data_IF_001080289149
#
_entry.id   IF_001080289149
#
_cell.length_a   1.000
_cell.length_b   1.000
_cell.length_c   1.000
_cell.angle_alpha   90.00
_cell.angle_beta   90.00
_cell.angle_gamma   90.00
#
_symmetry.space_group_name_H-M   'P 1'
#
loop_
_entity.id
_entity.type
_entity.pdbx_description
1 polymer ?
#
# COMPACT_ATOMS: atom_id res chain seq x y z
N UNK A 1 -14.44 17.13 21.26
CA UNK A 1 -14.45 17.08 20.44
C UNK A 1 -14.29 18.00 19.35
N UNK A 2 -14.25 19.05 19.14
CA UNK A 2 -13.76 20.19 18.72
C UNK A 2 -12.75 20.08 17.53
N UNK A 3 -11.60 19.53 18.30
CA UNK A 3 -10.57 19.83 17.05
C UNK A 3 -10.05 18.61 16.26
N UNK A 4 -11.25 17.27 16.79
CA UNK A 4 -11.58 16.17 15.95
C UNK A 4 -12.12 15.98 14.34
N UNK A 5 -13.03 17.13 14.64
CA UNK A 5 -13.63 17.93 13.36
C UNK A 5 -13.20 18.41 12.70
N UNK A 6 -12.95 19.63 13.07
CA UNK A 6 -11.32 19.89 12.41
C UNK A 6 -10.58 19.82 11.61
N UNK A 7 -9.94 18.63 12.36
CA UNK A 7 -9.02 17.99 11.82
C UNK A 7 -9.54 17.49 10.28
N UNK A 8 -11.03 16.76 10.51
CA UNK A 8 -11.84 15.91 9.58
C UNK A 8 -12.01 17.10 8.32
N UNK A 9 -12.57 18.31 8.54
CA UNK A 9 -12.81 18.91 8.02
C UNK A 9 -11.72 19.20 6.70
N UNK A 10 -10.61 19.85 7.75
CA UNK A 10 -9.43 19.80 6.74
C UNK A 10 -9.02 19.11 5.96
N UNK A 11 -8.72 17.62 6.29
CA UNK A 11 -8.89 16.76 5.26
C UNK A 11 -9.70 16.63 4.11
N UNK A 12 -10.80 16.14 4.57
CA UNK A 12 -11.87 16.64 3.08
C UNK A 12 -11.48 17.67 2.14
N UNK A 13 -10.71 19.32 2.83
CA UNK A 13 -10.99 20.04 1.95
C UNK A 13 -9.32 19.86 1.29
N UNK A 14 -8.77 19.68 1.76
CA UNK A 14 -7.32 18.61 1.46
C UNK A 14 -7.78 17.72 0.37
N UNK A 15 -8.62 17.13 0.15
CA UNK A 15 -8.87 15.79 -0.85
C UNK A 15 -9.62 16.36 -1.96
N UNK A 16 -10.46 17.34 -1.74
CA UNK A 16 -11.13 18.23 -3.03
C UNK A 16 -9.95 18.89 -4.14
N UNK A 17 -8.91 19.00 -3.35
CA UNK A 17 -8.04 20.05 -4.18
C UNK A 17 -6.83 19.01 -4.38
N UNK A 18 -6.67 17.80 -4.18
CA UNK A 18 -5.51 17.08 -4.56
C UNK A 18 -5.51 16.88 -6.25
N UNK A 19 -4.57 16.75 -6.88
CA UNK A 19 -4.51 16.40 -8.44
C UNK A 19 -4.80 14.88 -8.38
N UNK A 20 -5.39 14.77 -9.84
CA UNK A 20 -5.43 13.76 -10.11
C UNK A 20 -5.04 12.41 -10.28
N UNK A 21 -3.74 12.87 -10.38
CA UNK A 21 -2.60 12.10 -10.50
C UNK A 21 -2.41 11.34 -8.93
N UNK A 22 -1.87 11.99 -8.05
CA UNK A 22 -2.15 11.79 -6.31
C UNK A 22 -3.39 10.43 -6.21
N UNK A 23 -4.46 11.30 -6.45
CA UNK A 23 -5.50 10.45 -5.53
C UNK A 23 -5.89 8.81 -6.84
N UNK A 24 -5.06 8.97 -7.74
CA UNK A 24 -4.87 7.83 -8.84
C UNK A 24 -4.02 6.97 -7.84
N UNK A 25 -2.85 7.93 -7.43
CA UNK A 25 -1.79 6.87 -6.75
C UNK A 25 -1.72 6.11 -5.60
N UNK A 26 -3.04 7.33 -4.71
CA UNK A 26 -3.48 6.88 -3.41
C UNK A 26 -4.35 5.68 -3.31
N UNK A 27 -5.22 5.62 -4.23
CA UNK A 27 -5.99 4.32 -4.85
C UNK A 27 -5.16 3.23 -4.87
N UNK A 28 -4.15 2.94 -5.61
CA UNK A 28 -3.09 1.95 -6.06
C UNK A 28 -2.59 1.85 -4.98
N UNK A 29 -2.20 2.58 -3.96
CA UNK A 29 -1.49 1.91 -3.03
C UNK A 29 -2.20 1.06 -1.72
N UNK A 30 -3.41 2.07 -1.87
CA UNK A 30 -4.76 1.51 -0.76
C UNK A 30 -4.82 0.11 -1.66
N UNK A 31 -5.44 -0.21 -2.56
CA UNK A 31 -5.46 -1.60 -3.36
C UNK A 31 -4.39 -2.72 -3.48
N UNK A 32 -2.99 -2.47 -3.67
CA UNK A 32 -2.23 -3.20 -3.44
C UNK A 32 -2.19 -3.30 -2.18
N UNK A 33 -2.19 -2.88 -1.23
CA UNK A 33 -1.96 -2.90 0.02
C UNK A 33 -3.47 -4.48 0.38
N UNK A 34 -4.65 -3.86 -0.17
CA UNK A 34 -5.21 -4.42 0.32
C UNK A 34 -5.47 -6.12 -0.14
N UNK A 35 -5.02 -5.86 -1.79
CA UNK A 35 -4.53 -7.18 -1.93
C UNK A 35 -3.91 -8.01 -1.70
N UNK A 36 -2.73 -7.87 -0.90
CA UNK A 36 -1.38 -8.03 0.27
C UNK A 36 -2.28 -8.89 1.54
N UNK A 37 -3.27 -8.08 1.94
CA UNK A 37 -3.67 -9.17 2.78
C UNK A 37 -4.60 -9.82 2.78
N UNK A 38 -5.37 -10.16 1.63
CA UNK A 38 -6.01 -11.02 1.38
C UNK A 38 -5.07 -12.01 0.50
N UNK A 39 -4.17 -11.95 0.31
CA UNK A 39 -3.20 -13.57 0.03
C UNK A 39 -2.74 -14.20 1.17
N UNK A 40 -4.14 -14.92 1.38
CA UNK A 40 -4.41 -16.76 1.74
C UNK A 40 -3.67 -17.47 0.91
N UNK A 41 -2.34 -17.77 1.39
CA UNK A 41 -1.52 -19.02 0.41
C UNK A 41 -2.66 -19.30 -0.99
N UNK A 42 -1.99 -18.11 -2.26
CA UNK A 42 -2.35 -17.97 -3.40
C UNK A 42 -1.16 -19.30 -3.74
N UNK A 43 -2.30 -20.36 -4.35
CA UNK A 43 -0.99 -20.67 -5.56
C UNK A 43 -0.75 -20.10 -6.71
N UNK A 44 -0.77 -19.00 -6.79
CA UNK A 44 -0.65 -17.92 -8.04
C UNK A 44 0.97 -18.33 -8.17
N UNK A 45 0.89 -18.90 -9.52
CA UNK A 45 2.47 -18.51 -10.61
C UNK A 45 3.16 -17.16 -9.89
N UNK A 46 2.50 -16.44 -9.97
CA UNK A 46 3.44 -14.88 -9.54
C UNK A 46 2.55 -14.05 -8.84
N UNK A 47 2.73 -13.90 -7.60
CA UNK A 47 2.01 -13.04 -6.45
C UNK A 47 2.22 -11.81 -6.50
N UNK A 48 3.14 -11.29 -7.72
CA UNK A 48 2.95 -10.03 -7.98
C UNK A 48 1.80 -9.53 -9.09
N UNK A 49 1.09 -10.70 -9.74
CA UNK A 49 0.17 -10.49 -10.87
C UNK A 49 -1.13 -10.23 -9.55
N UNK A 50 -1.12 -10.94 -8.44
CA UNK A 50 -2.07 -11.11 -7.73
C UNK A 50 -2.54 -9.41 -6.80
N UNK A 51 -1.29 -8.91 -6.72
CA UNK A 51 -1.13 -7.79 -5.87
C UNK A 51 -1.60 -6.54 -6.49
N UNK A 52 -1.36 -6.48 -7.27
CA UNK A 52 -0.77 -5.44 -8.51
C UNK A 52 -1.97 -5.20 -9.14
N UNK A 53 -3.01 -3.97 -9.28
CA UNK A 53 -4.00 -3.99 -10.14
C UNK A 53 -3.85 -4.31 -11.57
N UNK A 54 -4.97 -5.15 -12.30
CA UNK A 54 -4.52 -5.44 -13.96
C UNK A 54 -4.67 -4.19 -14.84
N UNK A 55 -5.56 -3.23 -14.48
CA UNK A 55 -6.15 -2.19 -15.11
C UNK A 55 -5.71 -0.93 -15.08
N UNK A 56 -4.31 -0.87 -14.16
CA UNK A 56 -3.42 0.26 -14.53
C UNK A 56 -2.40 0.10 -15.70
N UNK A 57 -1.67 1.50 -15.81
CA UNK A 57 -0.28 1.24 -17.45
C UNK A 57 0.47 0.21 -16.90
N UNK A 58 0.84 -0.44 -17.92
CA UNK A 58 1.79 -1.14 -17.85
C UNK A 58 3.20 -1.15 -17.29
N UNK A 59 3.67 0.62 -17.75
CA UNK A 59 4.70 1.18 -16.83
C UNK A 59 4.80 1.06 -15.62
N UNK A 60 4.06 1.53 -14.93
CA UNK A 60 3.37 1.75 -13.76
C UNK A 60 3.10 0.15 -13.02
N UNK A 61 2.71 -0.90 -13.86
CA UNK A 61 2.94 -2.22 -13.33
C UNK A 61 4.26 -3.13 -13.47
N UNK A 62 5.32 -2.42 -14.06
CA UNK A 62 6.79 -2.59 -13.85
C UNK A 62 7.47 -1.71 -12.72
N UNK A 63 7.20 -0.67 -13.01
CA UNK A 63 7.42 -0.12 -11.80
C UNK A 63 7.23 -0.58 -10.24
N UNK A 64 5.67 -0.82 -10.30
CA UNK A 64 4.85 -1.63 -8.89
C UNK A 64 5.78 -2.81 -8.65
N UNK A 65 6.08 -3.74 -9.72
CA UNK A 65 6.99 -4.94 -9.29
C UNK A 65 7.90 -5.02 -8.81
N UNK A 66 8.66 -3.70 -9.42
CA UNK A 66 10.47 -3.72 -8.75
C UNK A 66 10.22 -3.09 -7.58
N UNK A 67 8.83 -2.17 -7.31
CA UNK A 67 9.27 -1.45 -6.04
C UNK A 67 8.56 -1.36 -4.80
N UNK A 68 7.92 -3.13 -5.04
CA UNK A 68 7.38 -3.48 -3.98
C UNK A 68 8.00 -4.35 -3.01
N UNK A 69 8.99 -4.87 -3.54
CA UNK A 69 10.00 -5.71 -2.76
C UNK A 69 10.69 -5.20 -2.15
N UNK A 70 11.50 -4.01 -2.43
CA UNK A 70 12.19 -2.60 -2.06
C UNK A 70 11.32 -1.88 -1.04
N UNK A 71 10.20 -1.81 -0.54
CA UNK A 71 9.23 -1.27 0.12
C UNK A 71 9.28 -2.41 1.27
N UNK A 72 9.48 -3.82 1.32
CA UNK A 72 8.97 -4.75 1.93
C UNK A 72 10.38 -4.95 2.70
N UNK A 73 11.74 -4.70 2.05
CA UNK A 73 12.74 -4.91 2.68
C UNK A 73 12.97 -3.50 3.76
N UNK A 74 12.93 -2.35 2.81
CA UNK A 74 12.86 -1.36 3.58
C UNK A 74 12.25 -1.13 5.00
N UNK A 75 11.29 -1.80 5.19
CA UNK A 75 10.26 -1.92 6.41
C UNK A 75 10.44 -2.94 7.07
N UNK A 76 11.39 -3.96 6.42
CA UNK A 76 12.80 -5.30 7.47
C UNK A 76 11.12 -6.14 7.61
N UNK A 77 10.41 -6.51 6.51
CA UNK A 77 9.50 -7.40 6.80
C UNK A 77 9.60 -8.34 6.17
N UNK A 78 10.55 -8.54 5.10
CA UNK A 78 11.22 -9.49 4.61
C UNK A 78 12.82 -9.42 4.85
N UNK A 79 13.28 -10.60 6.16
CA UNK A 79 14.81 -10.59 5.90
C UNK A 79 15.75 -11.18 5.45
N UNK A 80 16.73 -10.20 5.50
CA UNK A 80 17.99 -10.34 4.32
C UNK A 80 18.95 -11.66 4.76
N UNK A 81 18.75 -12.73 5.48
CA UNK A 81 19.44 -13.87 5.61
C UNK A 81 19.85 -14.89 4.59
N UNK A 82 19.22 -14.00 3.66
CA UNK A 82 19.26 -15.51 2.31
C UNK A 82 19.78 -14.31 1.28
N UNK A 83 20.83 -14.61 1.19
CA UNK A 83 21.24 -13.70 -0.65
C UNK A 83 21.23 -14.51 -1.44
N UNK A 84 20.33 -13.68 -2.30
CA UNK A 84 19.59 -14.00 -3.31
C UNK A 84 18.15 -14.54 -4.03
N UNK A 85 17.49 -14.28 -2.80
CA UNK A 85 15.92 -14.24 -2.68
C UNK A 85 15.45 -13.48 -3.95
N UNK A 86 14.44 -13.76 -4.58
CA UNK A 86 13.32 -13.13 -5.93
C UNK A 86 12.35 -12.36 -5.75
N UNK A 87 12.05 -11.50 -6.48
CA UNK A 87 11.01 -10.75 -5.85
C UNK A 87 9.85 -10.96 -5.42
N UNK A 88 9.57 -12.29 -5.72
CA UNK A 88 8.30 -13.16 -5.02
C UNK A 88 8.43 -13.28 -3.99
N UNK A 89 9.84 -13.96 -3.59
CA UNK A 89 9.99 -14.79 -2.30
C UNK A 89 9.84 -13.90 -0.98
N UNK A 90 10.11 -12.17 -1.75
CA UNK A 90 10.61 -11.28 -0.77
C UNK A 90 8.87 -10.68 -0.58
N UNK A 91 8.16 -11.00 -1.61
CA UNK A 91 7.13 -10.59 -1.07
C UNK A 91 6.34 -11.28 -0.15
N UNK A 92 6.30 -12.63 -0.22
CA UNK A 92 5.94 -14.00 0.12
C UNK A 92 6.43 -13.80 1.63
N UNK A 93 7.89 -13.97 1.67
CA UNK A 93 8.20 -13.02 3.28
C UNK A 93 7.62 -12.44 3.60
N UNK A 94 7.65 -11.18 3.30
CA UNK A 94 6.89 -9.82 4.04
C UNK A 94 5.35 -10.47 4.47
N UNK A 95 4.54 -11.24 3.36
CA UNK A 95 3.20 -11.64 3.99
C UNK A 95 3.24 -12.44 4.82
N UNK A 96 4.06 -13.63 5.56
CA UNK A 96 4.33 -14.47 6.33
C UNK A 96 4.50 -13.75 7.67
N UNK A 97 5.29 -12.83 7.48
CA UNK A 97 5.90 -11.68 8.85
C UNK A 97 5.06 -10.98 9.18
N UNK A 98 3.72 -10.37 8.08
CA UNK A 98 2.92 -9.69 8.37
C UNK A 98 1.83 -10.24 9.22
N UNK A 99 1.37 -12.03 8.88
CA UNK A 99 0.83 -12.64 9.35
C UNK A 99 0.91 -13.22 10.97
N UNK A 100 2.28 -12.94 11.24
CA UNK A 100 2.88 -13.13 12.67
C UNK A 100 3.22 -12.19 13.61
N UNK A 101 2.82 -10.96 12.96
CA UNK A 101 2.43 -9.29 13.68
C UNK A 101 0.98 -10.21 14.55
N UNK A 102 0.40 -9.39 15.65
CA UNK A 102 -0.55 -9.26 16.42
C UNK A 102 -1.08 -7.90 15.46
N UNK A 103 -2.46 -7.72 15.79
CA UNK A 103 -3.09 -7.39 14.85
C UNK A 103 -3.14 -5.66 14.98
N UNK A 104 -2.78 -5.06 15.92
CA UNK A 104 -2.01 -3.93 16.15
C UNK A 104 -0.85 -3.00 15.52
N UNK A 105 0.08 -4.18 15.51
CA UNK A 105 1.49 -3.92 14.92
C UNK A 105 1.36 -4.33 13.44
N UNK A 106 0.55 -5.01 13.07
CA UNK A 106 0.26 -5.14 11.36
C UNK A 106 -0.74 -4.36 10.39
N UNK A 107 -1.60 -3.87 11.48
CA UNK A 107 -1.80 -2.67 10.57
C UNK A 107 -1.62 -1.20 10.57
N UNK A 108 -0.24 -1.15 11.82
CA UNK A 108 0.34 0.08 11.29
C UNK A 108 1.55 -0.23 10.20
N UNK A 109 1.83 -1.07 9.92
CA UNK A 109 2.97 -1.94 8.63
C UNK A 109 1.96 -2.41 7.46
N UNK A 110 0.92 -2.60 7.20
CA UNK A 110 -0.54 -2.30 6.19
C UNK A 110 -0.52 -0.85 6.12
N UNK A 111 -0.72 0.00 6.79
CA UNK A 111 -0.38 1.48 6.30
C UNK A 111 0.61 2.05 5.85
N UNK A 112 1.55 1.65 6.25
CA UNK A 112 3.13 2.27 6.03
C UNK A 112 2.88 1.80 4.53
N UNK A 113 2.42 0.27 4.00
CA UNK A 113 3.17 0.24 3.06
C UNK A 113 1.94 0.41 1.53
N UNK A 114 0.47 1.09 2.09
CA UNK A 114 -0.07 1.37 1.40
C UNK A 114 0.30 3.13 1.09
N UNK A 115 1.13 3.92 2.16
CA UNK A 115 1.93 5.25 1.94
C UNK A 115 2.84 4.88 0.60
N UNK A 116 3.77 4.18 1.26
CA UNK A 116 5.01 3.97 0.39
C UNK A 116 4.52 3.36 -0.92
N UNK A 117 4.11 2.28 -1.25
CA UNK A 117 3.52 1.88 -2.75
C UNK A 117 2.61 3.33 -2.96
N UNK A 118 1.74 3.99 -2.67
CA UNK A 118 1.42 5.50 -3.10
C UNK A 118 2.43 6.54 -2.99
N UNK A 119 3.25 6.76 -2.39
CA UNK A 119 4.42 7.53 -2.59
C UNK A 119 5.14 6.87 -4.33
N UNK A 120 5.26 5.67 -4.30
CA UNK A 120 5.85 5.21 -5.47
C UNK A 120 4.80 5.02 -6.72
N UNK A 121 3.94 5.20 -6.47
CA UNK A 121 2.88 5.58 -8.01
C UNK A 121 2.40 6.45 -8.15
N UNK A 122 3.38 7.64 -7.53
CA UNK A 122 2.57 8.70 -7.49
C UNK A 122 4.34 9.38 -8.25
N UNK A 123 4.94 8.48 -8.16
CA UNK A 123 6.75 8.55 -8.95
C UNK A 123 7.53 9.50 -7.79
N UNK A 124 6.91 9.96 -6.55
CA UNK A 124 7.68 10.50 -5.36
C UNK A 124 6.92 11.32 -5.46
N UNK A 125 5.79 12.04 -5.86
CA UNK A 125 5.52 13.36 -5.91
C UNK A 125 4.39 13.53 -4.72
N UNK A 126 3.58 12.47 -4.45
CA UNK A 126 3.57 12.02 -2.88
C UNK A 126 4.19 12.30 -1.36
N UNK A 127 4.12 13.37 -0.99
CA UNK A 127 5.08 12.99 0.29
C UNK A 127 4.48 12.60 1.46
N UNK A 128 5.57 11.68 2.12
CA UNK A 128 5.20 10.71 2.92
C UNK A 128 4.11 11.76 4.47
N UNK A 129 4.55 12.61 5.18
CA UNK A 129 3.28 12.97 5.81
C UNK A 129 1.67 13.72 4.70
N UNK A 130 1.98 14.20 3.79
CA UNK A 130 0.94 13.91 2.87
C UNK A 130 0.12 12.53 3.18
N UNK A 131 0.65 11.82 2.30
CA UNK A 131 0.47 10.16 2.42
C UNK A 131 -0.48 9.80 3.36
N UNK A 132 0.32 9.78 4.60
CA UNK A 132 -0.35 9.31 5.73
C UNK A 132 -2.07 9.99 6.43
N UNK A 133 -1.87 11.31 5.93
CA UNK A 133 -3.43 11.89 5.73
C UNK A 133 -4.17 10.84 5.02
N UNK A 134 -3.87 11.23 3.58
CA UNK A 134 -4.49 11.06 2.42
C UNK A 134 -5.08 9.55 2.47
N UNK A 135 -4.06 8.67 2.81
CA UNK A 135 -4.53 7.20 2.94
C UNK A 135 -5.18 7.24 3.67
N UNK A 136 -4.97 7.40 5.02
CA UNK A 136 -6.04 7.05 6.36
C UNK A 136 -7.40 7.69 5.73
N UNK A 137 -7.33 8.97 5.08
CA UNK A 137 -9.12 9.60 4.36
C UNK A 137 -9.83 9.02 3.50
N UNK A 138 -8.85 8.18 2.58
CA UNK A 138 -9.53 7.07 1.27
C UNK A 138 -9.88 5.87 1.96
N UNK A 139 -9.09 5.61 3.39
CA UNK A 139 -9.31 4.22 3.53
C UNK A 139 -11.22 4.08 4.51
N UNK A 140 -10.88 5.62 5.26
CA UNK A 140 -12.38 6.30 5.86
C UNK A 140 -13.55 7.07 5.12
N UNK A 141 -13.68 7.48 3.69
CA UNK A 141 -14.11 7.76 2.68
C UNK A 141 -14.74 7.34 1.62
N UNK A 142 -13.84 6.42 1.18
CA UNK A 142 -13.91 5.94 -0.38
C UNK A 142 -13.82 4.87 -0.74
N UNK A 143 -13.09 4.40 -0.07
CA UNK A 143 -12.60 2.47 0.16
C UNK A 143 -13.56 2.26 0.30
N UNK A 144 -14.15 1.25 -0.29
CA UNK A 144 -15.35 -0.04 0.09
C UNK A 144 -14.56 -1.03 -0.46
N UNK A 145 -14.32 -2.06 0.82
CA UNK A 145 -14.06 -3.36 0.84
C UNK A 145 -14.96 -4.00 0.06
N UNK A 146 -14.66 -4.85 -1.09
CA UNK A 146 -15.12 -5.76 -1.76
C UNK A 146 -15.65 -6.56 -0.95
N UNK A 147 -17.08 -6.73 -0.27
CA UNK A 147 -17.43 -7.49 0.31
C UNK A 147 -17.46 -8.90 -0.29
N UNK A 148 -17.12 -10.03 -0.14
CA UNK A 148 -17.47 -11.53 -0.35
C UNK A 148 -19.01 -11.81 0.53
#
# INVERSE_FOLDING_TARGET
MQALSKILQFIKSLFSRIPKELRIAIHIGVVVTENLKKLVDSPATDILTAIIPGDIDDRMKLWLRARLPIILLQLKLADNGIPHKSDGEIIKCGIETLNLLNSNIRDIFLHNISILTAQAASYNKLKWQDGVYLVEWYYQKKYKPITQ
#
